data_IF_502819610204
#
_entry.id   IF_502819610204
#
_cell.length_a   1.000
_cell.length_b   1.000
_cell.length_c   1.000
_cell.angle_alpha   90.00
_cell.angle_beta   90.00
_cell.angle_gamma   90.00
#
_symmetry.space_group_name_H-M   'P 1'
#
loop_
_entity.id
_entity.type
_entity.pdbx_description
1 polymer ?
#
# COMPACT_ATOMS: atom_id res chain seq x y z
N UNK A 1 9.86 49.33 -25.93
CA UNK A 1 11.03 48.84 -25.95
C UNK A 1 11.59 47.62 -25.96
N UNK A 2 12.44 47.05 -26.85
CA UNK A 2 12.60 45.63 -26.61
C UNK A 2 13.95 45.61 -25.54
N UNK A 3 14.04 44.54 -24.54
CA UNK A 3 14.79 44.24 -23.88
C UNK A 3 15.67 43.20 -24.86
N UNK A 4 17.06 43.69 -25.18
CA UNK A 4 18.33 42.94 -25.45
C UNK A 4 19.22 42.47 -24.33
N UNK A 5 19.32 41.14 -24.50
CA UNK A 5 20.41 40.37 -23.87
C UNK A 5 20.87 39.30 -24.73
N UNK A 6 22.00 39.04 -25.21
CA UNK A 6 22.43 38.36 -25.69
C UNK A 6 23.87 38.61 -25.45
N UNK A 7 24.13 37.23 -24.51
CA UNK A 7 25.46 36.87 -23.79
C UNK A 7 26.20 35.76 -24.69
N UNK A 8 26.85 36.29 -25.57
CA UNK A 8 28.20 35.29 -26.39
C UNK A 8 29.11 35.40 -25.48
N UNK A 9 28.97 34.09 -24.64
CA UNK A 9 30.08 33.64 -24.34
C UNK A 9 31.64 32.79 -25.28
N UNK A 10 32.58 33.91 -25.46
CA UNK A 10 33.59 33.24 -26.59
C UNK A 10 34.52 32.81 -25.68
N UNK A 11 34.94 31.40 -25.79
CA UNK A 11 35.86 30.71 -24.72
C UNK A 11 37.01 30.90 -26.16
N UNK A 12 38.41 31.72 -26.34
CA UNK A 12 39.18 30.96 -26.85
C UNK A 12 39.87 29.85 -26.28
N UNK A 13 39.92 28.74 -27.22
CA UNK A 13 41.07 28.12 -26.93
C UNK A 13 41.89 27.96 -28.17
N UNK A 14 43.09 28.59 -28.21
CA UNK A 14 44.13 28.36 -28.92
C UNK A 14 44.38 27.25 -29.87
N UNK A 15 44.29 26.65 -30.90
CA UNK A 15 44.97 26.27 -32.36
C UNK A 15 46.54 26.13 -31.76
N UNK A 16 46.91 25.09 -31.79
CA UNK A 16 48.10 24.22 -33.23
C UNK A 16 48.48 23.13 -32.63
N UNK A 17 47.93 22.10 -33.11
CA UNK A 17 49.19 20.80 -33.89
C UNK A 17 48.17 20.53 -35.23
N UNK A 18 49.24 20.10 -36.00
CA UNK A 18 48.51 19.12 -37.59
C UNK A 18 48.69 18.12 -37.08
N UNK A 19 47.76 17.51 -37.44
CA UNK A 19 47.79 15.75 -37.73
C UNK A 19 46.49 15.50 -38.11
N UNK A 20 46.27 15.00 -39.61
CA UNK A 20 45.54 14.86 -40.88
C UNK A 20 44.20 14.03 -40.09
N UNK A 21 42.96 14.76 -40.36
CA UNK A 21 41.68 14.23 -40.34
C UNK A 21 40.94 13.06 -40.72
N UNK A 22 41.23 11.59 -39.97
CA UNK A 22 39.97 10.70 -40.76
C UNK A 22 38.99 11.30 -40.87
N UNK A 23 38.20 10.60 -42.23
CA UNK A 23 36.95 11.28 -42.87
C UNK A 23 35.99 10.88 -41.34
N UNK A 24 35.52 11.75 -41.00
CA UNK A 24 34.00 11.79 -39.85
C UNK A 24 32.96 11.09 -41.14
N UNK A 25 32.44 9.89 -41.03
CA UNK A 25 31.27 9.92 -42.31
C UNK A 25 30.41 10.74 -41.21
N UNK A 26 29.69 11.95 -41.95
CA UNK A 26 28.81 12.23 -41.19
C UNK A 26 27.44 11.81 -41.27
N UNK A 27 27.20 11.45 -40.29
CA UNK A 27 25.90 10.74 -39.63
C UNK A 27 24.46 11.92 -39.78
N UNK A 28 24.20 11.74 -41.12
CA UNK A 28 22.95 12.22 -41.63
C UNK A 28 22.23 11.99 -40.49
N UNK A 29 21.90 13.36 -39.38
CA UNK A 29 20.58 13.54 -38.99
C UNK A 29 19.58 13.09 -39.51
N UNK A 30 18.93 12.00 -39.45
CA UNK A 30 17.13 11.64 -39.80
C UNK A 30 16.35 12.42 -38.69
N UNK A 31 15.84 13.85 -39.38
CA UNK A 31 15.03 13.86 -38.22
C UNK A 31 13.63 13.18 -38.26
N UNK A 32 13.01 12.92 -37.56
CA UNK A 32 11.86 11.86 -37.12
C UNK A 32 10.32 12.36 -37.57
N UNK A 33 10.83 13.92 -37.94
CA UNK A 33 9.28 14.23 -38.28
C UNK A 33 9.88 15.29 -39.30
N UNK A 34 8.88 15.21 -40.62
CA UNK A 34 8.91 15.89 -41.59
C UNK A 34 8.12 17.44 -41.48
N UNK A 35 7.78 17.97 -40.60
CA UNK A 35 6.50 18.70 -40.41
C UNK A 35 7.64 19.79 -39.56
N UNK A 36 7.63 21.22 -39.44
CA UNK A 36 8.08 21.84 -38.69
C UNK A 36 7.58 21.91 -37.21
N UNK A 37 8.60 21.90 -35.78
CA UNK A 37 7.75 21.60 -35.18
C UNK A 37 6.81 23.11 -34.98
N UNK A 38 5.53 22.48 -34.03
CA UNK A 38 4.29 23.47 -33.79
C UNK A 38 4.67 23.84 -32.65
N UNK A 39 4.80 25.06 -32.45
CA UNK A 39 4.85 25.29 -30.78
C UNK A 39 3.36 24.93 -30.31
N UNK A 40 3.24 24.58 -29.07
CA UNK A 40 2.40 24.32 -28.12
C UNK A 40 1.47 25.39 -28.45
N UNK A 41 0.19 25.03 -28.69
CA UNK A 41 -0.68 26.21 -28.96
C UNK A 41 -1.52 26.47 -27.31
N UNK A 42 -0.78 27.49 -26.47
CA UNK A 42 -1.42 27.88 -25.12
C UNK A 42 -2.61 28.70 -25.35
N UNK A 43 -3.49 28.05 -25.07
CA UNK A 43 -4.84 28.60 -24.67
C UNK A 43 -4.88 29.77 -23.81
N UNK A 44 -5.19 30.92 -24.60
CA UNK A 44 -5.29 32.14 -23.61
C UNK A 44 -6.06 32.23 -22.12
N UNK A 45 -6.84 31.96 -22.18
CA UNK A 45 -7.76 31.54 -20.99
C UNK A 45 -6.95 31.03 -20.06
N UNK A 46 -6.22 29.67 -19.97
CA UNK A 46 -5.69 29.55 -19.02
C UNK A 46 -4.06 28.80 -19.04
N UNK A 47 -3.51 29.96 -20.16
CA UNK A 47 -1.99 28.87 -20.79
C UNK A 47 -1.28 30.65 -20.43
N UNK A 48 -1.76 31.30 -20.09
CA UNK A 48 -1.08 32.43 -19.63
C UNK A 48 -0.66 32.68 -18.26
N UNK A 49 0.30 32.86 -17.96
CA UNK A 49 0.85 33.36 -16.52
C UNK A 49 2.15 32.60 -15.84
N UNK A 50 2.68 32.98 -14.71
CA UNK A 50 4.14 32.03 -14.31
C UNK A 50 3.12 30.62 -13.85
N UNK A 51 3.63 29.50 -13.94
CA UNK A 51 3.44 28.19 -13.76
C UNK A 51 2.60 28.66 -11.97
N UNK A 52 1.98 27.91 -11.66
CA UNK A 52 1.16 28.09 -10.06
C UNK A 52 2.22 27.80 -9.36
N UNK A 53 2.50 28.41 -7.97
CA UNK A 53 3.38 28.42 -7.47
C UNK A 53 3.37 26.87 -6.77
N UNK A 54 4.25 25.82 -6.27
CA UNK A 54 3.60 24.19 -6.27
C UNK A 54 2.67 24.13 -4.91
N UNK A 55 1.35 23.46 -5.16
CA UNK A 55 0.82 23.44 -3.78
C UNK A 55 1.80 23.05 -2.60
N UNK A 56 1.25 24.22 -1.77
CA UNK A 56 2.83 24.04 -0.41
C UNK A 56 1.87 22.94 0.23
N UNK A 57 2.73 21.96 0.78
CA UNK A 57 1.58 20.81 1.64
C UNK A 57 1.04 21.69 3.04
N UNK A 58 -0.80 21.36 2.63
CA UNK A 58 -1.29 22.30 3.70
C UNK A 58 -0.70 21.64 5.57
N UNK A 59 -0.68 22.35 6.21
CA UNK A 59 -0.37 22.41 7.80
C UNK A 59 -1.91 21.39 8.03
N UNK A 60 -2.55 20.87 7.42
CA UNK A 60 -3.72 20.04 7.88
C UNK A 60 -3.27 18.41 7.80
N UNK A 61 -2.05 17.93 7.71
CA UNK A 61 -1.16 17.10 7.56
C UNK A 61 -0.65 16.34 8.92
N UNK A 62 -0.46 17.85 9.71
CA UNK A 62 0.22 16.94 10.89
C UNK A 62 -1.13 16.51 11.80
N UNK A 63 -0.36 15.38 12.20
CA UNK A 63 -1.58 14.34 12.49
C UNK A 63 -2.32 14.81 13.84
N UNK A 64 -1.42 15.64 14.69
CA UNK A 64 -2.72 16.38 15.87
C UNK A 64 -3.97 17.45 15.94
N UNK A 65 -3.44 18.16 14.33
CA UNK A 65 -4.43 19.19 13.96
C UNK A 65 -5.82 18.56 13.60
N UNK A 66 -5.26 17.23 12.66
CA UNK A 66 -6.34 16.10 12.47
C UNK A 66 -7.35 15.59 13.19
N UNK A 67 -6.59 15.01 14.64
CA UNK A 67 -7.45 14.73 15.55
C UNK A 67 -8.00 15.85 16.79
N UNK A 68 -7.01 16.92 16.85
CA UNK A 68 -8.15 18.14 17.43
C UNK A 68 -9.24 18.71 17.13
N UNK A 69 -9.17 19.02 15.65
CA UNK A 69 -10.54 19.10 14.86
C UNK A 69 -11.65 18.00 14.93
N UNK A 70 -10.90 16.59 14.79
CA UNK A 70 -12.29 15.73 15.37
C UNK A 70 -13.07 15.52 16.47
N UNK A 71 -11.66 15.69 17.80
CA UNK A 71 -12.01 16.17 19.15
C UNK A 71 -12.95 17.62 19.18
N UNK A 72 -12.68 18.91 18.58
CA UNK A 72 -13.38 19.62 18.56
C UNK A 72 -15.11 19.45 17.93
N UNK A 73 -14.86 18.69 16.98
CA UNK A 73 -16.29 18.43 16.27
C UNK A 73 -16.84 17.61 17.28
N UNK A 74 -16.16 16.45 17.61
CA UNK A 74 -17.48 15.70 18.59
C UNK A 74 -17.71 16.41 19.73
N UNK A 75 -16.73 17.31 20.75
CA UNK A 75 -17.53 17.92 21.19
C UNK A 75 -18.59 18.53 20.71
N UNK A 76 -18.22 19.56 20.10
CA UNK A 76 -19.55 20.73 19.42
C UNK A 76 -20.92 19.51 19.44
N UNK A 77 -21.13 18.32 18.40
CA UNK A 77 -21.92 17.13 18.23
C UNK A 77 -22.30 16.80 19.43
N UNK A 78 -21.64 16.58 20.63
CA UNK A 78 -22.11 16.08 22.08
C UNK A 78 -22.88 17.56 22.73
N UNK A 79 -22.33 18.40 22.59
CA UNK A 79 -22.91 19.92 23.46
C UNK A 79 -24.18 20.36 22.48
N UNK A 80 -24.24 20.10 21.14
CA UNK A 80 -25.35 20.52 20.21
C UNK A 80 -26.17 19.46 20.71
N UNK A 81 -25.84 18.02 21.10
CA UNK A 81 -27.16 17.10 21.80
C UNK A 81 -27.64 17.16 23.13
N UNK A 82 -26.99 17.91 23.67
CA UNK A 82 -27.70 17.98 25.03
C UNK A 82 -27.75 19.38 25.06
N UNK A 83 -27.98 20.66 24.44
CA UNK A 83 -28.69 21.84 24.53
C UNK A 83 -30.15 21.20 23.62
N UNK A 84 -29.90 20.20 22.98
CA UNK A 84 -31.42 19.72 22.37
C UNK A 84 -32.50 18.89 23.26
N UNK A 85 -31.42 18.35 24.09
CA UNK A 85 -32.55 17.78 24.96
C UNK A 85 -32.85 18.72 25.84
N UNK A 86 -32.02 19.99 26.69
CA UNK A 86 -32.38 20.58 27.11
C UNK A 86 -33.70 21.36 27.00
N UNK A 87 -33.56 22.20 25.54
CA UNK A 87 -34.37 22.65 24.95
C UNK A 87 -35.90 22.51 24.37
N UNK A 88 -36.77 21.42 25.44
CA UNK A 88 -37.91 20.75 24.98
C UNK A 88 -38.51 20.74 23.52
N UNK A 89 -38.44 21.44 22.44
CA UNK A 89 -38.66 21.40 21.24
C UNK A 89 -39.50 20.06 20.78
N UNK A 90 -40.61 20.08 21.09
CA UNK A 90 -41.32 18.88 20.02
C UNK A 90 -41.37 19.34 18.33
N UNK A 91 -39.94 19.91 17.66
CA UNK A 91 -40.38 20.40 16.39
C UNK A 91 -39.39 18.98 16.08
N UNK A 92 -40.71 18.35 15.24
CA UNK A 92 -40.60 17.39 14.00
C UNK A 92 -38.83 17.01 13.38
N UNK A 93 -38.38 17.31 13.74
CA UNK A 93 -36.73 16.94 12.68
C UNK A 93 -36.98 15.44 12.25
N UNK A 94 -37.13 15.89 10.86
CA UNK A 94 -36.55 14.86 9.89
C UNK A 94 -35.31 14.25 10.21
N UNK A 95 -35.53 13.35 11.01
CA UNK A 95 -34.43 12.70 11.37
C UNK A 95 -33.42 12.16 10.96
N UNK A 96 -32.06 12.77 10.84
CA UNK A 96 -31.23 12.59 10.27
C UNK A 96 -31.07 11.08 11.12
N UNK A 97 -30.61 10.27 10.24
CA UNK A 97 -30.49 8.58 11.35
C UNK A 97 -29.87 8.41 11.87
N UNK A 98 -29.69 9.07 13.23
CA UNK A 98 -28.54 8.97 14.54
C UNK A 98 -27.84 7.46 14.07
N UNK A 99 -26.58 7.57 14.58
CA UNK A 99 -26.54 6.08 15.51
C UNK A 99 -27.03 5.28 16.22
N UNK A 100 -27.26 4.15 16.59
CA UNK A 100 -27.85 3.41 17.29
C UNK A 100 -27.32 2.85 18.64
N UNK A 101 -25.77 3.48 18.54
CA UNK A 101 -25.39 3.11 20.00
C UNK A 101 -24.52 4.32 20.13
N UNK A 102 -24.52 4.39 21.92
CA UNK A 102 -23.33 5.65 22.64
C UNK A 102 -22.11 5.27 22.40
N UNK A 103 -21.60 4.11 22.40
CA UNK A 103 -20.42 3.88 23.76
C UNK A 103 -20.01 2.59 22.71
N UNK A 104 -18.81 2.10 22.64
CA UNK A 104 -18.42 1.45 22.02
C UNK A 104 -17.14 0.76 22.55
N UNK A 105 -17.68 -0.89 23.21
CA UNK A 105 -16.56 -1.79 24.11
C UNK A 105 -16.25 -2.83 23.55
N UNK A 106 -15.15 -3.03 24.18
CA UNK A 106 -14.12 -4.62 24.20
C UNK A 106 -14.36 -5.53 25.07
N UNK A 107 -15.16 -6.13 24.97
CA UNK A 107 -15.33 -7.00 26.35
C UNK A 107 -15.00 -8.88 25.65
N UNK A 108 -14.15 -9.60 27.10
CA UNK A 108 -13.70 -10.61 27.34
C UNK A 108 -14.77 -11.77 27.33
N UNK A 109 -15.60 -12.63 26.01
CA UNK A 109 -16.75 -13.69 26.64
C UNK A 109 -16.23 -14.51 26.33
N UNK A 110 -16.20 -15.39 27.16
CA UNK A 110 -16.05 -16.70 27.10
C UNK A 110 -14.59 -17.54 26.48
N UNK A 111 -13.51 -16.71 26.68
CA UNK A 111 -11.83 -16.61 26.06
C UNK A 111 -12.23 -16.45 24.58
N UNK A 112 -12.97 -15.00 24.16
CA UNK A 112 -13.05 -14.29 23.04
C UNK A 112 -13.31 -13.16 23.52
N UNK A 113 -12.56 -12.17 22.18
CA UNK A 113 -12.90 -10.63 22.76
C UNK A 113 -13.83 -10.53 21.58
N UNK A 114 -14.72 -9.56 22.31
CA UNK A 114 -16.28 -9.36 21.50
C UNK A 114 -16.02 -7.80 21.19
N UNK A 115 -16.70 -6.92 20.29
CA UNK A 115 -17.11 -5.62 20.45
C UNK A 115 -18.45 -5.48 20.65
N UNK A 116 -18.36 -4.62 21.35
CA UNK A 116 -20.09 -4.90 22.06
C UNK A 116 -20.40 -2.89 21.76
N UNK A 117 -21.63 -2.59 21.15
CA UNK A 117 -22.03 -1.47 20.69
C UNK A 117 -23.70 -1.27 21.88
N UNK A 118 -23.09 -0.57 23.06
CA UNK A 118 -23.90 -0.37 24.21
C UNK A 118 -23.58 -1.60 24.82
N UNK A 119 -24.52 -2.76 24.76
CA UNK A 119 -25.27 -3.58 25.16
C UNK A 119 -24.86 -4.80 24.16
N UNK A 120 -25.38 -4.59 23.19
CA UNK A 120 -25.20 -5.41 22.11
C UNK A 120 -24.26 -5.58 21.38
N UNK A 121 -23.73 -7.62 20.96
CA UNK A 121 -22.69 -7.49 20.26
C UNK A 121 -22.28 -7.01 19.01
N UNK A 122 -21.33 -6.69 18.26
CA UNK A 122 -20.79 -6.82 17.19
C UNK A 122 -21.24 -8.36 16.22
N UNK A 123 -22.09 -7.96 14.84
CA UNK A 123 -22.67 -9.37 14.12
C UNK A 123 -21.89 -8.87 13.15
N UNK A 124 -21.47 -10.32 12.26
CA UNK A 124 -21.05 -10.64 11.11
C UNK A 124 -22.14 -10.30 10.11
N UNK A 125 -21.72 -9.04 8.91
CA UNK A 125 -23.18 -8.66 8.40
C UNK A 125 -24.01 -10.02 7.69
N UNK A 126 -23.45 -10.61 7.13
CA UNK A 126 -24.46 -11.51 6.38
C UNK A 126 -24.62 -12.92 7.21
N UNK A 127 -24.12 -13.90 7.99
CA UNK A 127 -24.43 -14.79 8.73
C UNK A 127 -24.94 -14.75 10.32
N UNK A 128 -24.99 -13.43 10.40
CA UNK A 128 -25.37 -12.93 11.80
C UNK A 128 -24.66 -13.49 13.08
N UNK A 129 -23.96 -13.79 12.87
CA UNK A 129 -22.51 -14.32 14.13
C UNK A 129 -22.38 -13.88 14.65
N UNK A 130 -21.87 -13.19 16.07
CA UNK A 130 -21.12 -12.65 16.90
C UNK A 130 -19.61 -12.89 16.10
N UNK A 131 -19.22 -11.35 16.08
CA UNK A 131 -18.15 -11.61 15.88
C UNK A 131 -16.94 -11.63 17.36
N UNK A 132 -16.03 -12.54 17.12
CA UNK A 132 -15.53 -13.18 17.97
C UNK A 132 -14.01 -13.44 17.63
N UNK A 133 -13.00 -12.59 18.75
CA UNK A 133 -11.85 -12.63 17.75
C UNK A 133 -10.81 -13.26 18.84
N UNK A 134 -9.67 -13.78 18.61
CA UNK A 134 -8.48 -14.56 19.63
C UNK A 134 -8.27 -13.07 20.72
N UNK A 135 -7.92 -13.22 22.35
CA UNK A 135 -7.71 -12.93 23.00
C UNK A 135 -6.50 -12.59 22.62
N UNK A 136 -5.20 -13.15 22.11
CA UNK A 136 -3.79 -12.90 21.67
C UNK A 136 -4.06 -11.40 20.86
N UNK A 137 -5.26 -11.12 20.20
CA UNK A 137 -5.67 -9.66 19.64
C UNK A 137 -6.00 -8.72 19.85
N UNK A 138 -5.75 -7.85 21.27
CA UNK A 138 -6.41 -7.58 21.45
C UNK A 138 -6.23 -5.95 20.80
N UNK A 139 -5.27 -5.31 20.29
CA UNK A 139 -5.01 -4.47 19.48
C UNK A 139 -5.86 -4.22 18.28
N UNK A 140 -6.26 -5.70 17.63
CA UNK A 140 -7.21 -5.70 16.75
C UNK A 140 -8.63 -5.69 17.15
N UNK A 141 -8.95 -5.69 18.45
CA UNK A 141 -10.30 -5.79 18.93
C UNK A 141 -11.06 -4.21 19.05
N UNK A 142 -9.25 -3.34 19.63
CA UNK A 142 -9.52 -2.14 20.09
C UNK A 142 -9.59 -1.26 18.66
N UNK A 143 -9.08 -1.69 17.32
CA UNK A 143 -9.25 -0.87 15.93
C UNK A 143 -10.65 -1.04 15.57
N UNK A 144 -11.14 -2.12 15.44
CA UNK A 144 -12.14 -2.34 15.91
C UNK A 144 -13.55 -1.71 16.21
N UNK A 145 -13.30 -1.52 17.55
CA UNK A 145 -14.02 -0.92 18.15
C UNK A 145 -14.42 0.73 17.54
N UNK A 146 -12.55 1.03 17.49
CA UNK A 146 -12.72 2.46 17.05
C UNK A 146 -13.14 2.80 15.91
N UNK A 147 -13.13 1.94 14.85
CA UNK A 147 -13.91 2.31 13.79
C UNK A 147 -15.02 2.47 13.46
N UNK A 148 -16.22 0.93 14.42
CA UNK A 148 -17.38 1.57 15.00
C UNK A 148 -17.72 2.80 16.07
N UNK A 149 -16.84 3.14 16.54
CA UNK A 149 -16.83 4.51 17.26
C UNK A 149 -16.73 5.94 16.59
N UNK A 150 -16.32 5.79 15.48
CA UNK A 150 -16.03 6.63 14.30
C UNK A 150 -17.38 7.09 13.43
N UNK A 151 -18.31 6.24 13.40
CA UNK A 151 -19.32 5.99 12.70
C UNK A 151 -20.63 7.31 13.03
N UNK A 152 -20.98 7.98 12.33
CA UNK A 152 -21.78 8.71 12.66
C UNK A 152 -23.44 8.05 12.39
N UNK A 153 -24.06 7.24 11.66
CA UNK A 153 -24.72 6.51 11.57
C UNK A 153 -24.55 5.06 11.12
N UNK A 154 -25.76 4.38 11.59
CA UNK A 154 -26.17 3.26 11.48
C UNK A 154 -25.73 3.01 9.41
N UNK A 155 -25.86 3.74 8.73
CA UNK A 155 -25.98 3.56 7.32
C UNK A 155 -24.59 3.66 6.93
N UNK A 156 -23.45 4.00 7.54
CA UNK A 156 -21.93 3.95 7.67
C UNK A 156 -21.57 2.81 7.70
N UNK A 157 -22.01 2.35 7.99
CA UNK A 157 -21.73 0.63 8.51
C UNK A 157 -21.57 -0.45 7.27
N UNK A 158 -23.04 0.16 6.18
CA UNK A 158 -22.94 -0.42 4.23
C UNK A 158 -21.80 0.13 4.10
N UNK A 159 -21.17 0.95 4.09
CA UNK A 159 -19.77 1.58 3.36
C UNK A 159 -18.67 1.26 3.39
N UNK A 160 -18.58 -0.18 2.25
CA UNK A 160 -17.24 -0.79 2.55
C UNK A 160 -15.88 0.12 2.98
N UNK A 161 -15.65 1.14 2.39
CA UNK A 161 -14.65 2.05 2.80
C UNK A 161 -14.58 2.57 4.14
N UNK A 162 -15.68 2.60 4.72
CA UNK A 162 -16.08 2.80 6.40
C UNK A 162 -15.96 2.04 7.38
N UNK A 163 -15.68 0.74 6.87
CA UNK A 163 -15.54 -0.35 7.63
C UNK A 163 -14.60 -1.40 7.50
N UNK A 164 -13.01 -0.70 6.70
CA UNK A 164 -12.03 -1.78 6.30
C UNK A 164 -11.70 -3.18 7.64
N UNK A 165 -11.83 -2.69 8.57
CA UNK A 165 -11.47 -3.56 9.59
C UNK A 165 -13.03 -4.69 10.17
N UNK A 166 -13.56 -4.54 9.58
CA UNK A 166 -14.91 -4.79 9.87
C UNK A 166 -14.94 -6.22 8.74
N UNK A 167 -15.04 -5.61 7.73
CA UNK A 167 -14.91 -6.43 6.57
C UNK A 167 -13.47 -7.64 6.22
N UNK A 168 -12.41 -7.07 6.67
CA UNK A 168 -11.07 -7.44 6.93
C UNK A 168 -11.55 -8.79 7.77
N UNK A 169 -11.91 -8.69 8.88
CA UNK A 169 -11.98 -9.69 10.09
C UNK A 169 -13.41 -10.80 9.82
N UNK A 170 -14.80 -9.88 8.86
CA UNK A 170 -15.46 -10.70 8.41
C UNK A 170 -15.25 -11.73 7.56
N UNK A 171 -14.17 -11.39 6.50
CA UNK A 171 -13.35 -12.09 5.73
C UNK A 171 -12.51 -13.20 6.02
N UNK A 172 -12.29 -13.07 6.94
CA UNK A 172 -10.96 -14.07 7.71
C UNK A 172 -12.11 -15.39 8.27
N UNK A 173 -13.08 -14.21 8.95
CA UNK A 173 -14.12 -15.94 9.59
C UNK A 173 -14.92 -16.47 8.27
N UNK A 174 -15.40 -16.07 7.47
CA UNK A 174 -15.95 -16.55 6.30
C UNK A 174 -14.34 -17.85 5.99
N UNK A 175 -13.46 -17.60 5.65
CA UNK A 175 -12.24 -18.41 5.23
C UNK A 175 -12.11 -19.54 6.21
N UNK A 176 -12.35 -19.09 7.90
CA UNK A 176 -12.51 -20.38 8.61
C UNK A 176 -13.79 -21.32 8.91
N UNK A 177 -15.01 -20.40 7.94
CA UNK A 177 -16.18 -21.35 8.54
C UNK A 177 -16.12 -22.28 6.93
N UNK A 178 -15.59 -22.01 5.91
CA UNK A 178 -15.65 -22.54 5.07
C UNK A 178 -14.77 -23.92 4.88
N UNK A 179 -15.22 -25.22 3.87
CA UNK A 179 -14.44 -26.35 3.83
C UNK A 179 -13.46 -26.86 3.61
N UNK A 180 -12.67 -25.26 3.01
CA UNK A 180 -11.72 -25.24 2.22
C UNK A 180 -11.53 -25.07 0.50
N UNK A 181 -12.45 -24.60 0.31
CA UNK A 181 -12.99 -24.17 -1.31
C UNK A 181 -12.66 -22.74 -1.26
N UNK A 182 -12.86 -21.81 -0.75
CA UNK A 182 -12.52 -20.06 -0.63
C UNK A 182 -11.26 -20.12 -0.80
N UNK A 183 -10.31 -21.16 0.08
CA UNK A 183 -8.92 -20.94 0.27
C UNK A 183 -8.17 -21.50 -0.91
N UNK A 184 -8.68 -22.77 -1.92
CA UNK A 184 -7.69 -23.12 -2.97
C UNK A 184 -8.47 -21.40 -3.54
N UNK A 185 -9.16 -21.18 -4.02
CA UNK A 185 -9.85 -20.19 -4.86
C UNK A 185 -8.81 -18.34 -4.68
N UNK A 186 -8.67 -18.63 -2.85
CA UNK A 186 -7.61 -17.36 -3.02
C UNK A 186 -6.13 -18.15 -3.26
N UNK A 187 -5.58 -18.92 -3.06
CA UNK A 187 -4.04 -19.47 -3.55
C UNK A 187 -4.17 -19.58 -5.06
N UNK A 188 -5.01 -19.75 -5.73
CA UNK A 188 -5.12 -19.66 -7.30
C UNK A 188 -5.19 -18.19 -7.51
N UNK A 189 -5.95 -17.63 -6.75
CA UNK A 189 -5.82 -15.69 -7.15
C UNK A 189 -4.58 -15.14 -7.23
N UNK A 190 -3.73 -15.81 -6.17
CA UNK A 190 -2.77 -15.22 -5.08
C UNK A 190 -1.29 -15.67 -5.84
N UNK A 191 -2.03 -16.79 -6.77
CA UNK A 191 -0.36 -17.57 -7.58
C UNK A 191 -0.59 -16.86 -8.85
N UNK A 192 -1.64 -15.94 -9.27
CA UNK A 192 -1.52 -15.36 -10.67
C UNK A 192 -0.69 -13.95 -10.58
N UNK A 193 -0.95 -13.48 -9.22
CA UNK A 193 0.23 -12.19 -9.10
C UNK A 193 1.51 -12.50 -8.87
N UNK A 194 1.96 -13.68 -8.27
CA UNK A 194 3.74 -14.39 -8.34
C UNK A 194 4.36 -14.44 -9.96
N UNK A 195 3.41 -14.37 -11.01
CA UNK A 195 3.65 -14.78 -12.85
C UNK A 195 4.03 -13.28 -12.82
N UNK A 196 3.51 -12.16 -12.04
CA UNK A 196 3.11 -10.47 -12.72
C UNK A 196 3.86 -9.58 -11.43
N UNK A 197 4.44 -10.10 -10.27
CA UNK A 197 4.73 -9.79 -9.03
C UNK A 197 5.33 -8.26 -9.68
N UNK A 198 4.60 -6.90 -8.14
CA UNK A 198 5.20 -5.95 -9.34
C UNK A 198 6.74 -5.60 -9.19
N UNK A 199 7.21 -6.58 -7.87
CA UNK A 199 8.63 -6.45 -7.80
C UNK A 199 9.43 -7.21 -8.46
N UNK A 200 8.90 -7.41 -9.77
CA UNK A 200 9.92 -8.42 -10.71
C UNK A 200 9.78 -8.15 -11.88
N UNK A 201 8.84 -7.03 -12.07
CA UNK A 201 8.62 -6.07 -13.19
C UNK A 201 9.79 -5.30 -13.20
N UNK A 202 10.80 -5.30 -14.22
CA UNK A 202 12.00 -4.09 -13.95
C UNK A 202 12.05 -3.11 -15.50
N UNK A 203 12.55 -2.03 -15.17
CA UNK A 203 12.83 -1.01 -16.38
C UNK A 203 14.01 -1.75 -17.01
N UNK A 204 13.70 -1.76 -18.56
CA UNK A 204 14.52 -2.57 -19.24
C UNK A 204 16.28 -1.73 -18.82
N UNK A 205 17.40 -2.38 -19.24
CA UNK A 205 19.22 -1.86 -19.07
C UNK A 205 19.05 -0.65 -20.03
N UNK A 206 19.64 0.56 -19.38
CA UNK A 206 19.95 1.64 -20.04
C UNK A 206 20.61 0.92 -21.38
N UNK A 207 20.22 1.45 -22.90
CA UNK A 207 20.83 1.04 -24.08
C UNK A 207 22.28 2.08 -23.35
N UNK A 208 23.23 1.28 -24.48
CA UNK A 208 24.66 2.12 -24.47
C UNK A 208 24.64 3.06 -25.28
N UNK A 209 23.52 3.83 -25.89
CA UNK A 209 23.19 5.34 -26.73
C UNK A 209 22.09 6.18 -25.85
N UNK A 210 21.45 5.38 -24.86
CA UNK A 210 20.71 6.36 -23.88
C UNK A 210 21.95 7.22 -23.12
N UNK A 211 22.42 8.31 -23.84
CA UNK A 211 22.85 9.73 -23.22
C UNK A 211 21.18 10.34 -23.35
N UNK A 212 20.28 10.14 -21.84
CA UNK A 212 19.53 11.73 -21.91
C UNK A 212 19.62 12.54 -22.55
N UNK A 213 18.67 13.88 -22.74
CA UNK A 213 18.83 14.94 -23.57
C UNK A 213 19.47 15.19 -22.36
N UNK A 214 20.74 16.25 -23.35
CA UNK A 214 21.54 17.41 -22.69
C UNK A 214 21.15 17.82 -21.31
N UNK A 215 22.45 17.06 -20.92
CA UNK A 215 23.20 18.18 -19.71
C UNK A 215 23.00 17.70 -18.13
N UNK A 216 22.22 16.98 -17.83
CA UNK A 216 22.33 16.32 -16.51
C UNK A 216 22.85 15.44 -16.01
N UNK A 217 24.22 15.12 -15.70
CA UNK A 217 25.07 14.14 -15.60
C UNK A 217 24.70 13.80 -14.00
N UNK A 218 23.55 12.74 -14.59
CA UNK A 218 22.73 12.14 -13.19
C UNK A 218 23.44 11.41 -12.17
N UNK A 219 23.82 11.96 -10.95
CA UNK A 219 25.03 11.23 -10.55
C UNK A 219 23.74 10.72 -9.37
N UNK A 220 23.31 9.07 -9.92
CA UNK A 220 22.29 8.27 -9.10
C UNK A 220 22.14 7.61 -9.62
N UNK A 221 21.53 6.41 -8.71
CA UNK A 221 20.82 4.89 -9.03
C UNK A 221 20.06 5.33 -10.27
N UNK A 222 20.34 4.06 -11.31
CA UNK A 222 19.01 3.86 -12.05
C UNK A 222 18.10 3.61 -11.39
N UNK A 223 16.25 3.74 -12.48
CA UNK A 223 15.42 3.44 -11.66
C UNK A 223 15.06 1.66 -11.69
N UNK A 224 15.88 1.11 -12.73
CA UNK A 224 15.80 -0.11 -12.69
C UNK A 224 16.87 -0.85 -11.83
N UNK A 225 17.98 -0.29 -11.03
CA UNK A 225 19.27 -0.75 -9.62
C UNK A 225 18.17 -0.15 -8.50
N UNK A 226 17.12 0.38 -8.86
CA UNK A 226 16.70 1.02 -7.53
C UNK A 226 15.49 -0.57 -7.23
N UNK A 227 15.14 -1.41 -8.42
CA UNK A 227 13.95 -1.80 -8.51
C UNK A 227 14.54 -3.39 -7.95
N UNK A 228 15.91 -3.89 -8.90
CA UNK A 228 16.90 -4.73 -8.36
C UNK A 228 16.96 -4.49 -6.98
N UNK A 229 17.31 -3.47 -6.22
CA UNK A 229 17.77 -3.12 -5.00
C UNK A 229 16.06 -3.80 -3.98
N UNK A 230 15.07 -3.01 -4.07
CA UNK A 230 14.15 -2.96 -3.62
C UNK A 230 13.44 -4.48 -3.31
N UNK A 231 13.44 -5.43 -5.04
CA UNK A 231 13.65 -6.47 -4.96
C UNK A 231 13.92 -7.87 -3.92
N UNK A 232 15.69 -7.68 -4.28
CA UNK A 232 16.76 -8.36 -3.17
C UNK A 232 16.42 -7.79 -1.76
N UNK A 233 16.19 -6.50 -0.95
CA UNK A 233 15.60 -6.30 0.31
C UNK A 233 14.67 -7.14 0.49
N UNK A 234 13.57 -7.17 -0.17
CA UNK A 234 11.94 -7.72 0.23
C UNK A 234 12.18 -9.22 -0.25
N UNK A 235 12.91 -9.65 -0.99
CA UNK A 235 12.57 -11.45 -1.38
C UNK A 235 13.71 -12.07 -0.52
N UNK A 236 15.02 -11.13 -0.24
CA UNK A 236 15.98 -12.38 0.17
C UNK A 236 15.82 -13.17 1.46
N UNK A 237 15.01 -12.44 2.41
CA UNK A 237 14.78 -12.57 3.43
C UNK A 237 13.79 -14.19 3.51
N UNK A 238 12.60 -13.87 2.34
CA UNK A 238 11.85 -14.63 2.27
C UNK A 238 12.34 -16.09 1.53
N UNK A 239 13.26 -15.80 0.27
CA UNK A 239 13.95 -17.22 -0.04
C UNK A 239 14.98 -17.92 1.10
N UNK A 240 15.53 -17.35 1.86
CA UNK A 240 16.15 -17.61 2.80
C UNK A 240 15.52 -18.75 4.18
N UNK A 241 14.65 -17.94 4.52
CA UNK A 241 13.90 -18.26 5.87
C UNK A 241 12.54 -19.39 5.75
N UNK A 242 11.54 -18.53 4.12
CA UNK A 242 10.48 -19.27 4.52
C UNK A 242 10.59 -19.93 3.41
N UNK A 243 10.88 -20.17 2.17
CA UNK A 243 11.10 -20.70 1.04
C UNK A 243 12.41 -21.00 0.82
N UNK A 244 13.27 -21.81 1.63
CA UNK A 244 15.16 -22.36 1.19
C UNK A 244 15.03 -22.98 -0.07
N UNK A 245 15.86 -22.55 -0.72
CA UNK A 245 16.28 -23.08 -2.22
C UNK A 245 15.46 -22.55 -3.08
N UNK A 246 14.34 -21.88 -3.03
CA UNK A 246 13.03 -21.79 -3.76
C UNK A 246 13.86 -20.53 -4.66
N UNK A 247 13.95 -20.75 -6.38
CA UNK A 247 14.50 -19.39 -7.23
C UNK A 247 13.16 -18.35 -7.47
N UNK A 248 13.55 -16.86 -6.91
CA UNK A 248 12.41 -16.65 -7.60
C UNK A 248 13.26 -15.36 -9.06
N UNK A 249 12.50 -15.62 -10.10
CA UNK A 249 12.86 -15.18 -11.78
C UNK A 249 12.36 -13.69 -11.58
N UNK A 250 12.61 -12.79 -12.55
CA UNK A 250 12.18 -11.73 -12.96
C UNK A 250 10.73 -11.82 -13.89
N UNK A 251 9.50 -11.49 -13.53
CA UNK A 251 8.48 -11.54 -14.25
C UNK A 251 8.65 -11.20 -16.14
N UNK A 252 9.68 -10.23 -16.35
CA UNK A 252 9.74 -9.97 -17.67
C UNK A 252 11.29 -10.51 -18.64
N UNK A 253 10.91 -11.12 -19.66
CA UNK A 253 12.56 -11.48 -20.53
C UNK A 253 12.62 -9.97 -20.86
N UNK A 254 13.94 -10.14 -21.56
CA UNK A 254 14.40 -8.63 -22.93
C UNK A 254 13.49 -8.88 -24.24
N UNK A 255 12.67 -9.77 -24.53
CA UNK A 255 12.62 -9.96 -25.60
C UNK A 255 10.62 -10.36 -25.77
N UNK A 256 10.28 -10.53 -24.37
CA UNK A 256 8.88 -10.57 -24.74
C UNK A 256 7.94 -9.94 -23.71
N UNK A 257 7.12 -9.28 -24.09
CA UNK A 257 6.12 -8.70 -23.53
C UNK A 257 5.15 -9.31 -22.18
N UNK A 258 5.08 -10.41 -22.30
CA UNK A 258 4.18 -11.55 -21.38
C UNK A 258 4.95 -11.75 -20.49
N UNK A 259 4.67 -11.71 -19.38
CA UNK A 259 4.59 -12.85 -18.08
C UNK A 259 5.33 -14.12 -18.33
N UNK A 260 6.75 -13.70 -17.99
CA UNK A 260 6.88 -15.51 -17.45
C UNK A 260 6.49 -16.34 -16.42
N UNK A 261 5.87 -17.34 -16.62
CA UNK A 261 5.61 -17.92 -15.45
C UNK A 261 6.78 -18.69 -14.39
N UNK A 262 6.59 -18.59 -13.19
CA UNK A 262 7.67 -18.95 -12.18
C UNK A 262 7.87 -20.52 -12.35
N UNK A 263 9.01 -21.29 -12.11
CA UNK A 263 9.25 -22.49 -11.99
C UNK A 263 7.88 -23.08 -11.05
N UNK A 264 7.71 -24.28 -11.47
CA UNK A 264 6.29 -24.75 -11.35
C UNK A 264 6.85 -25.38 -9.62
N UNK A 265 8.38 -26.12 -9.39
CA UNK A 265 8.51 -26.34 -7.94
C UNK A 265 8.33 -24.86 -7.17
N UNK A 266 8.89 -23.87 -7.61
CA UNK A 266 8.58 -22.88 -7.02
C UNK A 266 6.95 -22.23 -6.40
N UNK A 267 6.49 -22.38 -7.71
CA UNK A 267 4.72 -22.44 -7.43
C UNK A 267 4.00 -23.19 -6.46
N UNK A 268 4.56 -24.49 -6.54
CA UNK A 268 4.12 -25.60 -5.11
C UNK A 268 4.87 -25.54 -4.67
N UNK A 269 5.55 -24.96 -3.66
CA UNK A 269 6.27 -24.72 -2.71
C UNK A 269 5.45 -23.28 -1.74
N UNK A 270 4.92 -22.35 -2.76
CA UNK A 270 4.45 -20.95 -2.33
C UNK A 270 2.88 -21.60 -2.57
N UNK A 271 2.64 -21.95 -2.78
CA UNK A 271 1.09 -22.80 -3.12
C UNK A 271 0.79 -23.23 -1.67
N UNK A 272 1.56 -24.33 -1.46
CA UNK A 272 1.99 -25.27 -0.68
C UNK A 272 1.71 -24.18 1.16
N UNK A 273 2.51 -22.90 1.04
CA UNK A 273 2.98 -22.13 2.08
C UNK A 273 1.84 -21.04 2.19
N UNK A 274 1.13 -21.08 0.72
CA UNK A 274 -0.11 -20.11 1.13
C UNK A 274 -1.10 -20.86 1.67
N UNK A 275 -1.44 -22.06 1.02
CA UNK A 275 -2.60 -22.90 2.14
C UNK A 275 -1.80 -23.39 3.43
N UNK A 276 -1.25 -23.13 3.93
CA UNK A 276 -0.70 -23.67 5.17
C UNK A 276 -1.33 -22.81 6.21
N UNK A 277 -1.34 -21.26 5.62
CA UNK A 277 -1.86 -19.80 6.53
C UNK A 277 -2.82 -19.73 7.17
N UNK A 278 -3.02 -19.36 8.63
CA UNK A 278 -4.19 -19.40 9.31
C UNK A 278 -5.20 -18.72 8.70
N UNK A 279 -6.58 -18.68 8.74
CA UNK A 279 -7.73 -17.82 7.86
C UNK A 279 -7.56 -16.17 8.12
N UNK A 280 -6.87 -15.90 9.28
CA UNK A 280 -6.45 -14.64 9.51
C UNK A 280 -4.96 -14.25 8.58
N UNK A 281 -4.12 -14.76 8.49
CA UNK A 281 -2.91 -14.47 7.37
C UNK A 281 -3.43 -14.72 6.47
N UNK A 282 -4.23 -15.66 5.74
CA UNK A 282 -4.77 -15.74 4.34
C UNK A 282 -5.51 -14.58 3.99
N UNK A 283 -6.47 -14.02 5.14
CA UNK A 283 -7.20 -12.88 4.52
C UNK A 283 -6.28 -11.41 4.76
N UNK A 284 -5.37 -11.73 5.70
CA UNK A 284 -4.26 -10.47 5.20
C UNK A 284 -3.77 -10.99 4.00
N UNK A 285 -2.81 -11.67 3.80
CA UNK A 285 -2.43 -11.92 2.55
C UNK A 285 -3.09 -11.69 1.30
N UNK A 286 -4.08 -11.89 0.93
CA UNK A 286 -5.34 -11.87 0.36
C UNK A 286 -5.18 -10.26 -0.17
N UNK A 287 -5.87 -9.33 0.96
CA UNK A 287 -5.54 -8.23 0.94
C UNK A 287 -4.20 -7.08 0.62
N UNK A 288 -4.02 -7.79 1.50
CA UNK A 288 -1.98 -7.31 1.05
C UNK A 288 -1.25 -7.11 -0.24
N UNK A 289 -1.50 -8.44 -1.09
CA UNK A 289 -1.24 -8.61 -2.43
C UNK A 289 -2.55 -7.95 -3.29
N UNK A 290 -3.87 -7.83 -3.13
CA UNK A 290 -4.48 -7.02 -4.16
C UNK A 290 -4.44 -5.43 -3.66
N UNK A 291 -4.04 -4.99 -2.57
CA UNK A 291 -3.52 -3.20 -2.29
C UNK A 291 -1.76 -3.30 -3.57
N UNK A 292 -0.87 -3.77 -2.93
CA UNK A 292 0.23 -3.55 -3.36
C UNK A 292 0.62 -4.31 -4.72
N UNK A 293 -0.10 -5.16 -5.45
CA UNK A 293 -0.02 -5.74 -6.53
C UNK A 293 1.20 -6.97 -6.54
N UNK A 294 1.27 -7.28 -5.12
CA UNK A 294 2.68 -8.00 -5.07
C UNK A 294 2.46 -9.11 -4.12
N UNK A 295 2.50 -10.87 -4.57
CA UNK A 295 2.55 -11.70 -3.19
C UNK A 295 3.53 -11.09 -2.32
N UNK A 296 4.73 -11.19 -2.86
CA UNK A 296 6.08 -11.60 -2.39
C UNK A 296 6.28 -9.94 -1.10
N UNK A 297 6.05 -8.81 -1.58
CA UNK A 297 5.86 -7.92 -0.39
C UNK A 297 4.83 -8.38 0.45
N UNK A 298 3.64 -8.38 0.06
CA UNK A 298 2.45 -9.11 0.62
C UNK A 298 2.76 -10.16 1.85
N UNK A 299 3.60 -11.24 1.49
CA UNK A 299 4.35 -12.28 2.13
C UNK A 299 5.03 -11.91 3.12
N UNK A 300 6.16 -11.09 2.56
CA UNK A 300 7.17 -10.78 3.52
C UNK A 300 6.86 -9.44 5.11
N UNK A 301 6.01 -8.91 4.52
CA UNK A 301 4.93 -8.18 5.57
C UNK A 301 4.03 -8.66 6.81
N UNK A 302 3.70 -9.96 5.96
CA UNK A 302 2.42 -10.76 6.95
C UNK A 302 3.66 -11.74 7.59
N UNK A 303 4.46 -12.65 7.15
CA UNK A 303 5.75 -13.28 8.17
C UNK A 303 6.13 -12.38 8.92
N UNK A 304 6.08 -11.10 8.65
CA UNK A 304 7.21 -10.20 10.01
C UNK A 304 5.90 -9.98 10.94
N UNK A 305 4.88 -9.91 10.67
CA UNK A 305 4.13 -8.94 12.01
C UNK A 305 3.32 -10.18 12.36
N UNK A 306 2.96 -11.70 11.75
CA UNK A 306 2.23 -12.99 12.23
C UNK A 306 2.69 -13.30 13.66
N UNK A 307 1.48 -13.37 14.48
CA UNK A 307 2.39 -14.05 15.73
C UNK A 307 1.81 -15.64 15.62
N UNK A 308 1.81 -16.50 14.08
CA UNK A 308 1.13 -18.00 14.29
C UNK A 308 2.34 -18.30 13.53
N UNK A 309 2.80 -18.11 12.35
CA UNK A 309 3.88 -18.33 11.55
C UNK A 309 4.99 -17.01 10.85
N UNK A 310 5.58 -16.30 12.36
CA UNK A 310 6.28 -15.06 12.82
C UNK A 310 7.56 -15.60 12.39
N UNK A 311 8.00 -16.60 11.49
CA UNK A 311 9.91 -16.75 11.09
C UNK A 311 10.08 -15.57 10.92
N UNK A 312 9.80 -14.44 10.47
CA UNK A 312 10.68 -13.43 10.43
C UNK A 312 10.51 -12.00 10.93
N UNK A 313 9.89 -12.19 12.53
CA UNK A 313 10.32 -11.20 13.12
C UNK A 313 11.01 -10.45 13.82
N UNK A 314 12.20 -11.46 13.82
CA UNK A 314 13.57 -11.24 14.32
C UNK A 314 13.93 -9.94 13.51
N UNK A 315 14.42 -8.58 13.81
CA UNK A 315 14.86 -7.95 12.84
C UNK A 315 16.52 -8.78 12.15
N UNK A 316 16.39 -9.04 10.90
CA UNK A 316 17.98 -9.48 10.26
C UNK A 316 19.11 -8.89 10.89
N UNK A 317 19.95 -10.22 11.07
CA UNK A 317 21.19 -9.33 11.12
C UNK A 317 22.08 -8.14 10.25
N UNK A 318 21.84 -7.16 10.70
CA UNK A 318 22.46 -5.53 10.54
C UNK A 318 21.04 -5.12 10.13
N UNK A 319 20.07 -5.71 10.31
CA UNK A 319 19.01 -4.24 9.74
C UNK A 319 18.19 -3.79 10.96
N UNK A 320 18.26 -2.42 11.17
CA UNK A 320 18.20 -1.46 12.14
C UNK A 320 16.41 -1.76 13.02
N UNK A 321 15.91 -2.00 11.30
CA UNK A 321 14.20 -1.28 11.25
C UNK A 321 13.62 -2.93 10.82
N UNK A 322 12.74 -3.75 11.29
CA UNK A 322 11.50 -4.64 10.85
C UNK A 322 10.89 -3.92 9.54
N UNK A 323 10.88 -4.59 8.98
CA UNK A 323 9.93 -4.42 8.00
C UNK A 323 8.63 -4.38 7.92
N UNK A 324 8.37 -2.98 7.65
CA UNK A 324 6.74 -2.63 8.02
C UNK A 324 5.97 -2.18 6.90
N UNK A 325 4.72 -1.26 7.31
CA UNK A 325 4.11 -0.85 5.79
C UNK A 325 4.80 0.24 5.35
N UNK A 326 5.48 1.39 6.11
CA UNK A 326 6.06 1.91 5.35
C UNK A 326 7.18 1.47 4.16
N UNK A 327 8.21 0.29 4.40
CA UNK A 327 8.61 -0.50 3.84
C UNK A 327 7.86 -0.90 2.63
N UNK A 328 7.32 -1.87 2.72
CA UNK A 328 6.15 -2.64 1.92
C UNK A 328 5.93 -1.73 0.86
N UNK A 329 5.37 -0.28 1.32
CA UNK A 329 4.04 0.49 -0.05
C UNK A 329 5.63 1.49 -0.41
N UNK A 330 6.94 1.30 -0.17
CA UNK A 330 8.06 2.33 -0.68
C UNK A 330 8.33 1.18 -1.65
N UNK A 331 8.35 -0.22 -1.55
CA UNK A 331 8.84 -1.15 -2.63
C UNK A 331 7.69 -1.38 -3.49
N UNK A 332 6.80 -1.61 -3.41
CA UNK A 332 5.67 -2.05 -4.56
C UNK A 332 5.17 -0.14 -5.06
N UNK A 333 5.04 0.53 -4.43
CA UNK A 333 4.97 2.34 -5.26
C UNK A 333 6.48 2.45 -5.78
N UNK A 334 7.37 1.98 -5.94
CA UNK A 334 8.70 2.01 -6.39
C UNK A 334 8.83 3.21 -7.80
N UNK A 335 8.07 2.75 -8.69
CA UNK A 335 7.84 3.30 -10.34
C UNK A 335 7.04 4.21 -10.08
N UNK A 336 5.80 4.18 -9.39
CA UNK A 336 5.26 5.23 -9.18
C UNK A 336 5.68 6.59 -8.72
N UNK A 337 6.75 6.46 -7.30
CA UNK A 337 7.59 7.24 -6.89
C UNK A 337 8.62 8.06 -7.50
N UNK A 338 9.10 6.68 -8.75
CA UNK A 338 10.19 7.03 -9.20
C UNK A 338 9.40 8.68 -10.45
N UNK A 339 8.39 8.10 -11.08
CA UNK A 339 7.71 8.86 -11.92
C UNK A 339 6.90 10.05 -11.58
N UNK A 340 6.32 10.55 -10.28
CA UNK A 340 5.57 11.53 -9.66
C UNK A 340 6.59 12.26 -9.12
N UNK A 341 8.03 11.70 -8.66
CA UNK A 341 9.03 12.55 -8.65
C UNK A 341 9.94 13.51 -9.86
N UNK A 342 9.55 13.24 -11.10
CA UNK A 342 9.91 13.38 -12.40
C UNK A 342 8.99 14.25 -12.86
N UNK A 343 7.99 13.83 -12.84
CA UNK A 343 6.97 14.57 -13.35
C UNK A 343 5.56 15.56 -13.31
N UNK A 344 5.58 15.27 -11.54
CA UNK A 344 4.77 15.52 -10.75
C UNK A 344 3.54 14.69 -10.19
N UNK A 345 3.03 14.96 -8.97
CA UNK A 345 2.06 14.59 -8.32
C UNK A 345 0.95 14.67 -9.03
N UNK A 346 0.05 13.70 -9.08
CA UNK A 346 -1.48 14.50 -9.57
C UNK A 346 -2.50 14.21 -8.47
N UNK A 347 -3.00 14.84 -8.06
CA UNK A 347 -3.83 15.48 -6.84
C UNK A 347 -5.39 14.73 -7.15
N UNK A 348 -5.66 14.17 -6.02
CA UNK A 348 -7.09 13.11 -6.00
C UNK A 348 -6.68 11.92 -6.94
N UNK A 349 -5.82 11.54 -7.21
CA UNK A 349 -5.17 10.10 -7.97
C UNK A 349 -3.95 9.80 -6.93
N UNK A 350 -2.99 10.11 -7.03
CA UNK A 350 -1.22 10.00 -6.61
C UNK A 350 -1.05 9.55 -5.07
N UNK A 351 -2.22 10.48 -4.59
CA UNK A 351 -2.25 11.33 -3.36
C UNK A 351 -3.02 10.23 -2.35
N UNK A 352 -3.94 10.07 -3.24
CA UNK A 352 -5.25 9.38 -2.62
C UNK A 352 -4.86 7.58 -2.57
N UNK A 353 -4.23 7.02 -3.71
CA UNK A 353 -3.51 5.88 -3.66
C UNK A 353 -2.43 5.35 -2.63
N UNK A 354 -1.66 6.42 -2.31
CA UNK A 354 -0.16 6.54 -2.13
C UNK A 354 -0.72 6.23 0.04
N UNK A 355 -1.49 7.04 0.40
CA UNK A 355 -2.09 6.63 1.85
C UNK A 355 -3.76 5.62 2.04
N UNK A 356 -4.32 5.37 0.52
CA UNK A 356 -4.73 4.21 0.97
C UNK A 356 -4.16 2.36 0.87
N UNK A 357 -2.85 2.51 0.17
CA UNK A 357 -2.22 1.53 -0.09
C UNK A 357 -1.95 1.80 1.60
N UNK A 358 -0.93 2.10 1.75
CA UNK A 358 -0.56 2.46 3.42
C UNK A 358 -1.64 2.01 4.69
N UNK A 359 -2.97 2.31 4.14
CA UNK A 359 -4.19 2.37 4.90
C UNK A 359 -4.44 0.33 4.92
N UNK A 360 -4.31 -0.09 3.50
CA UNK A 360 -4.86 -1.68 3.27
C UNK A 360 -3.25 -2.35 4.11
N UNK A 361 -2.30 -2.09 3.72
CA UNK A 361 -1.19 -2.92 4.49
C UNK A 361 -0.93 -2.66 5.67
N UNK A 362 -1.54 -1.67 6.34
CA UNK A 362 -1.71 -1.70 7.77
C UNK A 362 -2.97 -2.46 8.39
N UNK A 363 -3.87 -2.60 7.76
CA UNK A 363 -4.88 -3.17 8.22
C UNK A 363 -5.12 -4.56 8.24
N UNK A 364 -3.98 -4.93 7.30
CA UNK A 364 -3.30 -6.34 7.26
C UNK A 364 -2.20 -6.93 8.60
N UNK A 365 -1.59 -5.75 8.70
CA UNK A 365 -0.66 -5.97 9.43
C UNK A 365 -1.32 -5.98 11.04
N UNK A 366 -2.75 -5.37 11.16
CA UNK A 366 -3.41 -5.69 12.85
C UNK A 366 -4.06 -6.74 12.29
N UNK A 367 -4.48 -7.11 11.31
CA UNK A 367 -5.00 -8.11 11.62
C UNK A 367 -4.39 -9.80 11.75
N UNK A 368 -2.86 -9.69 11.45
CA UNK A 368 -2.12 -10.89 11.74
C UNK A 368 -1.29 -10.69 13.18
N UNK A 369 -1.22 -9.46 13.50
CA UNK A 369 -0.13 -9.38 15.04
C UNK A 369 -1.15 -9.62 15.78
N UNK A 370 -0.45 -9.65 16.97
CA UNK A 370 -0.95 -10.20 18.34
C UNK A 370 -0.17 -10.28 19.43
N UNK A 371 -0.47 -10.62 20.71
CA UNK A 371 0.80 -11.02 21.69
C UNK A 371 0.90 -12.14 21.68
N UNK A 372 0.61 -13.37 20.95
CA UNK A 372 1.13 -14.34 21.21
C UNK A 372 0.71 -15.50 22.31
N UNK A 373 -0.35 -14.78 23.37
CA UNK A 373 -0.67 -15.21 24.68
C UNK A 373 -1.49 -16.54 24.04
N UNK A 374 -2.43 -16.45 23.13
CA UNK A 374 -3.28 -17.15 22.89
C UNK A 374 -3.15 -18.85 22.57
N UNK A 375 -2.04 -18.75 21.63
CA UNK A 375 -1.55 -20.48 21.62
C UNK A 375 -1.22 -21.34 22.78
N UNK A 376 -0.71 -20.76 23.81
CA UNK A 376 -0.32 -21.45 24.72
C UNK A 376 -1.54 -22.51 25.46
N UNK A 377 -2.61 -22.21 25.11
CA UNK A 377 -3.80 -23.00 25.63
C UNK A 377 -4.59 -24.23 25.04
N UNK A 378 -3.99 -24.60 23.61
CA UNK A 378 -3.55 -25.83 22.80
C UNK A 378 -2.80 -27.34 23.17
N UNK A 379 -1.99 -26.85 24.53
CA UNK A 379 -1.16 -28.26 24.54
C UNK A 379 -2.12 -28.73 25.84
N UNK A 380 -1.97 -30.35 25.15
CA UNK A 380 -1.77 -30.85 25.86
C UNK A 380 -3.79 -31.57 27.20
N UNK A 381 -4.74 -31.98 26.47
CA UNK A 381 -5.72 -32.10 27.35
C UNK A 381 -5.80 -34.23 26.44
N UNK A 382 -5.01 -34.35 26.96
CA UNK A 382 -5.22 -35.69 26.03
C UNK A 382 -4.29 -36.55 27.58
N UNK A 383 -5.05 -36.93 28.61
CA UNK A 383 -4.62 -37.66 29.79
C UNK A 383 -6.12 -37.96 30.39
N UNK A 384 -6.51 -38.93 29.99
CA UNK A 384 -7.45 -40.03 30.26
C UNK A 384 -7.73 -40.99 29.47
#
# INVERSE_FOLDING_TARGET
>A
MAPAARCLLSLRASSTTTATPRCLRLTTRRAIHSNPAQPAKVVPVYGTGPPPEPPQPSAEYAADERIARRKRQAEILRLAGDIRKQGGGSGKSTGLKKRFWRDVTVREVDGALEIHLDTRPLRHPTNKTIIRLPTSKPLLAHALALEWDQLTSASQATKQHLIPLTSLVCRALDIAGDAGATRGTIAETLLRYLDTDSLLCWSPPPADHDHGPEGEGEEGPTLRQLQEQAAAETIGPLTRRLWPGVTIRPALDSTSILPRRQDPNTREVIQGWVLSLTPFELAALERATLAGKSLLAAARLITTWSEDHGGLSASEEGETKRFGVEEAARAVSLEVAWQTGKWGEVEDTHDVEKEDLRRQLGSAVLLVSGTGKGTAGRGNGSKL
#
